data_IF_564156783556
#
_entry.id   IF_564156783556
#
_cell.length_a   1.000
_cell.length_b   1.000
_cell.length_c   1.000
_cell.angle_alpha   90.00
_cell.angle_beta   90.00
_cell.angle_gamma   90.00
#
_symmetry.space_group_name_H-M   'P 1'
#
loop_
_entity.id
_entity.type
_entity.pdbx_description
1 polymer ?
#
# COMPACT_ATOMS: atom_id res chain seq x y z
N UNK A 1 19.01 12.65 17.94
CA UNK A 1 17.96 13.07 18.00
C UNK A 1 17.24 13.90 18.99
N UNK A 2 16.58 14.74 19.19
CA UNK A 2 15.85 15.08 20.60
C UNK A 2 14.81 14.45 20.24
N UNK A 3 13.73 13.99 21.70
CA UNK A 3 12.90 13.75 21.77
C UNK A 3 11.40 15.31 21.66
N UNK A 4 9.94 14.98 20.89
CA UNK A 4 9.48 16.29 21.15
C UNK A 4 8.32 15.94 21.96
N UNK A 5 8.66 14.91 22.62
CA UNK A 5 7.68 15.05 23.77
C UNK A 5 8.46 15.07 25.51
N UNK A 6 9.51 15.50 25.12
CA UNK A 6 10.22 15.97 26.78
C UNK A 6 11.44 16.46 26.02
N UNK A 7 12.01 16.81 24.82
CA UNK A 7 13.31 17.71 25.03
C UNK A 7 14.35 16.46 25.01
N UNK A 8 14.61 15.61 25.82
CA UNK A 8 15.62 14.88 25.89
C UNK A 8 16.37 14.64 24.46
N UNK A 9 17.73 14.68 24.13
CA UNK A 9 18.48 14.29 23.36
C UNK A 9 18.95 12.96 23.47
N UNK A 10 18.86 12.10 22.44
CA UNK A 10 18.58 10.18 22.35
C UNK A 10 19.57 10.36 21.57
N UNK A 11 20.57 9.35 21.20
CA UNK A 11 21.43 9.03 19.89
C UNK A 11 20.74 9.11 18.77
N UNK A 12 21.17 8.87 17.70
CA UNK A 12 20.98 8.88 16.61
C UNK A 12 20.42 7.58 16.28
N UNK A 13 20.79 6.58 16.95
CA UNK A 13 20.25 5.23 16.71
C UNK A 13 19.25 4.75 17.59
N UNK A 14 19.05 5.22 18.99
CA UNK A 14 17.94 5.08 19.83
C UNK A 14 16.68 5.40 18.77
N UNK A 15 15.69 4.11 18.84
CA UNK A 15 14.42 3.98 18.77
C UNK A 15 13.17 4.68 18.97
N UNK A 16 14.05 4.55 20.68
CA UNK A 16 12.75 5.24 22.21
C UNK A 16 13.47 5.81 22.68
N UNK A 17 12.78 7.34 23.41
CA UNK A 17 13.67 8.01 24.24
C UNK A 17 14.02 7.42 25.15
N UNK A 18 15.32 7.74 26.07
CA UNK A 18 15.67 7.13 27.27
C UNK A 18 15.13 7.56 28.44
N UNK A 19 14.24 8.63 28.41
CA UNK A 19 13.62 9.33 29.06
C UNK A 19 12.01 8.84 29.88
N UNK A 20 11.15 8.73 28.09
CA UNK A 20 9.76 8.67 28.62
C UNK A 20 9.45 7.63 27.79
N UNK A 21 10.19 7.08 27.25
CA UNK A 21 10.10 5.51 26.33
C UNK A 21 8.62 6.22 25.29
N UNK A 22 8.46 7.35 24.61
CA UNK A 22 8.33 7.65 23.64
C UNK A 22 8.58 7.49 22.24
N UNK A 23 8.30 6.98 21.10
CA UNK A 23 8.66 6.93 20.03
C UNK A 23 9.54 8.27 19.33
N UNK A 24 10.92 7.92 18.73
CA UNK A 24 11.43 9.05 18.39
C UNK A 24 10.97 8.65 16.88
N UNK A 25 10.19 9.93 16.58
CA UNK A 25 10.13 10.35 14.92
C UNK A 25 10.88 11.26 14.97
N UNK A 26 11.66 11.39 13.63
CA UNK A 26 12.22 12.61 13.05
C UNK A 26 11.09 13.92 12.80
N UNK A 27 11.36 15.16 12.70
CA UNK A 27 10.42 15.99 12.23
C UNK A 27 9.63 15.95 10.90
N UNK A 28 8.19 16.58 10.53
CA UNK A 28 8.21 16.13 9.09
C UNK A 28 8.96 17.17 8.29
N UNK A 29 10.18 17.97 8.67
CA UNK A 29 10.26 19.56 8.06
C UNK A 29 11.94 19.12 7.67
N UNK A 30 12.45 17.94 7.28
CA UNK A 30 13.89 17.76 7.30
C UNK A 30 13.95 17.97 5.69
N UNK A 31 13.16 17.79 4.79
CA UNK A 31 13.09 17.62 3.33
C UNK A 31 13.18 19.15 2.97
N UNK A 32 12.39 20.39 3.73
CA UNK A 32 12.80 21.53 3.60
C UNK A 32 13.98 22.01 4.33
N UNK A 33 14.46 21.29 5.49
CA UNK A 33 15.81 21.94 5.91
C UNK A 33 17.17 21.26 4.83
N UNK A 34 16.90 19.80 4.64
CA UNK A 34 17.63 19.77 3.45
C UNK A 34 18.05 20.51 2.16
N UNK A 35 16.62 21.20 1.94
CA UNK A 35 16.48 22.10 0.62
C UNK A 35 17.17 23.42 0.61
N UNK A 36 16.71 23.55 2.23
CA UNK A 36 17.54 24.87 2.46
C UNK A 36 19.17 24.78 2.67
N UNK A 37 19.56 23.59 3.00
CA UNK A 37 21.11 23.72 3.09
C UNK A 37 21.52 23.03 1.57
N UNK A 38 21.06 22.44 0.82
CA UNK A 38 21.76 22.78 -0.44
C UNK A 38 21.29 24.11 -1.19
N UNK A 39 20.25 24.98 -0.97
CA UNK A 39 20.44 26.40 -1.61
C UNK A 39 21.76 27.10 -0.69
N UNK A 40 21.79 27.09 0.63
CA UNK A 40 23.31 27.63 1.23
C UNK A 40 24.50 27.10 0.43
N UNK A 41 24.82 25.66 0.48
CA UNK A 41 26.03 25.09 -0.20
C UNK A 41 25.86 25.64 -1.73
N UNK A 42 24.57 25.66 -1.97
CA UNK A 42 24.34 26.25 -3.65
C UNK A 42 25.49 27.79 -3.74
N UNK A 43 24.41 28.45 -2.93
CA UNK A 43 25.11 29.96 -3.53
C UNK A 43 26.91 30.30 -2.85
N UNK A 44 27.08 29.40 -1.24
CA UNK A 44 28.43 29.60 -1.14
C UNK A 44 29.24 29.08 -2.05
N UNK A 45 28.82 27.90 -2.40
CA UNK A 45 30.10 27.04 -3.79
C UNK A 45 29.76 27.80 -5.10
N UNK A 46 28.95 28.59 -5.70
CA UNK A 46 28.91 29.57 -6.35
C UNK A 46 29.84 31.09 -6.10
N UNK A 47 29.39 31.24 -5.26
CA UNK A 47 30.11 32.46 -4.70
C UNK A 47 31.74 32.80 -4.56
N UNK A 48 32.28 31.38 -3.94
CA UNK A 48 33.44 30.83 -3.99
C UNK A 48 34.10 30.85 -5.33
N UNK A 49 33.37 30.08 -6.43
CA UNK A 49 33.54 29.92 -7.88
C UNK A 49 34.25 31.40 -8.22
N UNK A 50 32.85 32.21 -8.05
CA UNK A 50 32.96 33.56 -8.30
C UNK A 50 34.15 34.56 -7.82
N UNK A 51 34.33 33.90 -6.25
CA UNK A 51 35.78 34.85 -5.79
C UNK A 51 37.18 34.31 -6.24
N UNK A 52 37.19 33.27 -6.55
CA UNK A 52 38.29 32.22 -7.33
C UNK A 52 38.79 32.46 -8.60
N UNK A 53 37.19 32.10 -9.61
CA UNK A 53 37.77 32.33 -11.08
C UNK A 53 38.69 33.97 -11.79
N UNK A 54 38.46 34.84 -10.70
CA UNK A 54 39.78 36.03 -11.32
C UNK A 54 41.03 35.74 -10.93
N UNK A 55 41.36 34.80 -10.44
CA UNK A 55 42.69 34.19 -10.16
C UNK A 55 43.65 34.04 -11.70
N UNK A 56 44.42 34.69 -11.61
CA UNK A 56 45.34 34.83 -13.12
C UNK A 56 46.01 33.40 -13.97
N UNK A 57 45.61 32.18 -12.61
CA UNK A 57 46.22 30.65 -13.21
C UNK A 57 45.32 30.11 -14.23
N UNK A 58 44.16 30.68 -14.88
CA UNK A 58 43.34 29.77 -15.65
C UNK A 58 42.85 30.81 -16.79
N UNK A 59 44.11 31.64 -17.42
CA UNK A 59 43.45 32.71 -18.07
C UNK A 59 43.28 32.19 -19.82
N UNK A 60 41.99 31.71 -19.98
CA UNK A 60 41.78 31.81 -21.26
C UNK A 60 40.45 32.55 -21.48
N UNK A 61 40.78 33.49 -22.15
CA UNK A 61 39.36 34.78 -22.85
C UNK A 61 38.15 34.25 -22.69
N UNK A 62 38.19 33.07 -23.74
CA UNK A 62 36.75 31.96 -23.89
C UNK A 62 35.92 31.87 -22.57
N UNK A 63 36.55 31.02 -21.49
CA UNK A 63 36.01 30.63 -19.92
C UNK A 63 35.68 32.25 -19.50
N UNK A 64 36.20 33.38 -19.55
CA UNK A 64 35.61 34.43 -18.89
C UNK A 64 34.80 34.88 -19.53
N UNK A 65 35.16 34.77 -20.77
CA UNK A 65 33.62 35.35 -21.31
C UNK A 65 32.47 34.45 -21.66
N UNK A 66 32.47 33.29 -21.28
CA UNK A 66 31.35 32.37 -20.75
C UNK A 66 30.74 32.69 -19.62
N UNK A 67 31.09 32.48 -18.73
CA UNK A 67 30.93 32.77 -17.75
C UNK A 67 30.68 34.36 -17.09
N UNK A 68 31.31 35.61 -17.55
CA UNK A 68 30.51 37.01 -17.18
C UNK A 68 29.45 37.15 -18.07
N UNK A 69 28.42 37.21 -17.11
CA UNK A 69 27.40 37.69 -17.32
C UNK A 69 26.20 37.58 -16.39
N UNK A 70 25.26 38.35 -15.87
CA UNK A 70 24.64 38.07 -14.73
C UNK A 70 23.53 36.74 -14.92
N UNK A 71 22.81 36.71 -16.39
CA UNK A 71 22.30 35.36 -16.82
C UNK A 71 23.45 34.12 -16.66
N UNK A 72 24.55 34.09 -17.27
CA UNK A 72 25.11 32.66 -17.04
C UNK A 72 25.50 32.83 -15.62
N UNK A 73 25.76 33.61 -14.51
CA UNK A 73 25.97 33.79 -13.45
C UNK A 73 24.96 32.94 -12.51
N UNK A 74 23.50 33.44 -12.84
CA UNK A 74 22.16 32.68 -12.65
C UNK A 74 22.02 31.47 -13.16
N UNK A 75 22.25 30.86 -14.59
CA UNK A 75 22.44 29.71 -14.73
C UNK A 75 22.92 28.79 -13.96
N UNK A 76 24.88 28.69 -14.07
CA UNK A 76 25.40 28.44 -12.78
C UNK A 76 24.66 28.22 -11.86
N UNK A 77 24.57 29.18 -10.84
CA UNK A 77 24.06 28.92 -9.68
C UNK A 77 22.71 27.82 -9.56
N UNK A 78 22.11 27.93 -10.56
CA UNK A 78 21.15 26.78 -10.35
C UNK A 78 21.38 25.91 -10.78
N UNK A 79 22.24 25.59 -11.41
CA UNK A 79 22.87 24.27 -12.23
C UNK A 79 23.71 23.64 -10.57
N UNK A 80 24.36 24.57 -10.08
CA UNK A 80 24.94 23.90 -9.04
C UNK A 80 23.86 23.48 -7.48
N UNK A 81 23.07 24.58 -7.74
CA UNK A 81 21.77 24.09 -6.79
C UNK A 81 21.40 22.86 -6.90
N UNK A 82 20.85 22.69 -8.22
CA UNK A 82 20.47 21.00 -8.97
C UNK A 82 21.04 20.25 -8.26
N UNK A 83 22.38 19.77 -8.56
CA UNK A 83 23.62 19.08 -8.38
C UNK A 83 23.71 18.96 -6.54
N UNK A 84 23.78 19.54 -6.15
CA UNK A 84 23.35 19.78 -4.54
C UNK A 84 22.17 19.28 -4.29
N UNK A 85 20.96 19.46 -4.61
CA UNK A 85 19.54 18.76 -4.33
C UNK A 85 19.49 17.17 -4.67
N UNK A 86 20.43 16.74 -5.98
CA UNK A 86 20.67 15.60 -6.23
C UNK A 86 21.51 14.74 -5.64
N UNK A 87 22.44 15.31 -5.03
CA UNK A 87 23.57 14.73 -3.76
C UNK A 87 22.99 14.58 -2.84
N UNK A 88 21.85 15.53 -1.80
CA UNK A 88 21.32 15.08 -0.75
C UNK A 88 20.26 14.06 -0.70
N UNK A 89 19.80 14.16 -2.12
CA UNK A 89 18.57 13.39 -2.03
C UNK A 89 19.18 11.39 -2.52
N UNK A 90 20.21 11.47 -3.27
CA UNK A 90 21.37 10.45 -3.32
C UNK A 90 21.76 9.89 -1.77
N UNK A 91 22.45 10.72 -1.15
CA UNK A 91 22.70 10.23 0.12
C UNK A 91 21.22 9.43 1.38
N UNK A 92 20.14 10.18 0.70
CA UNK A 92 18.79 9.96 1.53
C UNK A 92 18.48 8.39 1.09
N UNK A 93 18.41 8.20 -0.41
CA UNK A 93 18.55 6.67 -1.20
C UNK A 93 19.30 5.92 -0.85
N UNK A 94 20.42 6.60 -0.62
CA UNK A 94 21.40 5.09 -0.03
C UNK A 94 21.01 4.91 0.95
N UNK A 95 20.55 5.88 2.29
CA UNK A 95 20.66 5.67 3.57
C UNK A 95 19.16 4.23 3.50
N UNK A 96 17.84 4.60 3.08
CA UNK A 96 16.92 3.77 2.89
C UNK A 96 17.80 2.84 1.80
N UNK A 97 18.25 2.42 1.13
CA UNK A 97 18.71 1.15 0.14
C UNK A 97 19.47 0.56 1.60
N UNK A 98 20.10 0.84 2.46
CA UNK A 98 20.68 0.09 3.35
C UNK A 98 20.15 -0.38 4.54
N UNK A 99 18.99 0.33 4.91
CA UNK A 99 17.93 0.04 5.92
C UNK A 99 17.19 -1.07 5.01
N UNK A 100 16.60 -0.63 3.67
CA UNK A 100 15.87 -2.17 3.52
C UNK A 100 16.59 -3.69 2.84
N UNK A 101 18.38 -3.78 2.61
CA UNK A 101 18.72 -4.81 2.32
C UNK A 101 18.82 -5.18 4.39
N UNK A 102 19.44 -4.48 5.31
CA UNK A 102 19.04 -5.10 6.56
C UNK A 102 17.86 -5.52 6.96
N UNK A 103 16.86 -4.86 6.37
CA UNK A 103 15.56 -6.02 6.46
C UNK A 103 15.01 -6.87 5.74
N UNK A 104 16.22 -7.35 4.69
CA UNK A 104 16.37 -8.59 3.72
C UNK A 104 17.06 -9.52 4.54
N UNK A 105 17.72 -8.79 5.18
CA UNK A 105 18.98 -10.19 6.17
C UNK A 105 17.45 -11.12 6.41
N UNK A 106 18.70 -12.66 6.23
CA UNK A 106 17.87 -14.28 6.21
C UNK A 106 17.65 -14.08 7.88
N UNK A 107 18.51 -13.47 8.74
CA UNK A 107 17.95 -13.36 10.35
C UNK A 107 16.61 -13.03 10.64
N UNK A 108 16.12 -11.86 9.86
CA UNK A 108 14.69 -11.21 10.49
C UNK A 108 13.76 -11.75 9.41
N UNK A 109 13.85 -12.69 8.74
CA UNK A 109 13.22 -13.33 7.55
C UNK A 109 12.71 -14.30 8.80
N UNK A 110 13.73 -14.91 8.57
CA UNK A 110 13.67 -16.44 10.27
C UNK A 110 13.00 -15.74 11.79
N UNK A 111 13.25 -14.51 12.20
CA UNK A 111 12.34 -13.87 12.96
C UNK A 111 10.75 -14.00 12.81
N UNK A 112 10.51 -13.51 11.80
CA UNK A 112 9.49 -13.14 10.98
C UNK A 112 8.33 -14.29 10.45
N UNK A 113 9.46 -15.68 10.43
CA UNK A 113 8.34 -16.96 9.88
C UNK A 113 7.79 -17.56 11.20
N UNK A 114 8.37 -17.03 12.43
CA UNK A 114 8.38 -17.83 13.76
C UNK A 114 7.12 -16.98 14.16
N UNK A 115 6.19 -16.28 13.52
CA UNK A 115 4.94 -15.46 13.63
C UNK A 115 4.69 -14.00 14.51
N UNK A 116 4.15 -13.18 14.15
CA UNK A 116 3.69 -11.99 14.67
C UNK A 116 2.44 -11.96 15.50
N UNK A 117 2.43 -12.31 16.80
CA UNK A 117 1.22 -12.22 17.48
C UNK A 117 1.30 -10.78 17.86
N UNK A 118 -0.95 -10.43 17.94
CA UNK A 118 -1.19 -9.11 18.62
C UNK A 118 -0.84 -8.44 19.54
N UNK A 119 -0.48 -9.64 20.28
CA UNK A 119 0.16 -9.07 21.40
C UNK A 119 1.62 -8.75 22.05
N UNK A 120 2.18 -8.99 21.18
CA UNK A 120 3.54 -8.91 21.20
C UNK A 120 4.31 -7.94 19.96
N UNK A 121 3.07 -7.36 19.67
CA UNK A 121 3.77 -6.27 18.31
C UNK A 121 4.64 -5.15 19.44
N UNK A 122 4.62 -4.40 20.25
CA UNK A 122 5.42 -3.46 20.95
C UNK A 122 6.46 -3.99 21.16
N UNK A 123 6.82 -5.38 21.41
CA UNK A 123 8.28 -5.88 22.00
C UNK A 123 8.64 -6.46 20.30
N UNK A 124 8.13 -6.52 19.25
CA UNK A 124 8.32 -7.18 18.04
C UNK A 124 9.10 -6.18 17.18
N UNK A 125 8.83 -4.68 17.63
CA UNK A 125 9.03 -3.33 16.98
C UNK A 125 10.41 -2.88 18.29
N UNK A 126 10.06 -3.36 19.23
CA UNK A 126 11.97 -3.04 19.81
C UNK A 126 12.90 -4.28 19.67
N UNK A 127 12.52 -5.29 19.33
CA UNK A 127 13.48 -6.03 18.71
C UNK A 127 13.89 -5.78 17.32
N UNK A 128 12.92 -5.52 16.22
CA UNK A 128 13.45 -5.05 15.05
C UNK A 128 14.18 -3.92 15.34
N UNK A 129 13.99 -3.14 16.30
CA UNK A 129 15.02 -1.73 16.41
C UNK A 129 16.59 -1.95 17.01
N UNK A 130 16.34 -2.73 17.82
CA UNK A 130 17.52 -3.45 18.64
C UNK A 130 18.66 -3.48 17.42
N UNK A 131 18.09 -5.27 16.40
CA UNK A 131 18.67 -5.78 15.45
C UNK A 131 19.18 -4.55 14.62
N UNK A 132 18.05 -3.61 14.20
CA UNK A 132 19.02 -2.21 13.07
C UNK A 132 20.18 -1.34 14.17
N UNK A 133 20.00 -1.35 15.49
CA UNK A 133 20.97 -0.79 15.80
C UNK A 133 22.19 -1.61 15.67
N UNK A 134 22.10 -3.07 16.08
CA UNK A 134 23.34 -3.77 16.22
C UNK A 134 23.97 -3.65 14.57
N UNK A 135 23.21 -3.73 13.67
CA UNK A 135 23.58 -3.68 11.76
C UNK A 135 24.45 -2.09 11.89
N UNK A 136 24.21 -1.33 12.85
CA UNK A 136 24.52 0.03 12.71
C UNK A 136 24.29 0.93 11.66
N UNK A 137 22.80 0.85 11.94
CA UNK A 137 22.41 1.70 10.33
C UNK A 137 22.15 2.71 11.28
N UNK A 138 22.25 3.70 10.28
CA UNK A 138 22.27 5.28 11.15
C UNK A 138 21.10 5.20 11.04
N UNK A 139 19.71 6.45 11.38
CA UNK A 139 18.66 7.06 10.84
C UNK A 139 17.68 5.60 10.84
N UNK A 140 17.47 4.43 10.76
CA UNK A 140 16.51 3.85 10.02
C UNK A 140 15.19 4.27 10.66
N UNK A 141 15.16 4.79 11.99
CA UNK A 141 13.29 5.27 11.92
C UNK A 141 12.86 6.19 11.17
N UNK A 142 13.90 6.75 10.10
CA UNK A 142 13.33 7.61 9.00
C UNK A 142 13.00 7.16 8.11
N UNK A 143 13.57 6.08 7.65
CA UNK A 143 13.01 4.78 6.88
C UNK A 143 11.57 4.40 6.40
N UNK A 144 11.39 4.67 5.04
CA UNK A 144 10.14 4.12 4.38
C UNK A 144 10.03 2.73 5.02
N UNK A 145 10.48 1.84 4.81
CA UNK A 145 10.10 0.27 5.22
C UNK A 145 9.36 0.36 6.81
N UNK A 146 10.93 0.52 7.78
CA UNK A 146 10.92 0.68 9.43
C UNK A 146 9.14 1.34 9.07
N UNK A 147 9.22 2.50 8.70
CA UNK A 147 7.55 3.48 8.84
C UNK A 147 6.67 3.04 8.64
N UNK A 148 6.28 2.00 7.83
CA UNK A 148 5.59 1.22 7.17
C UNK A 148 5.01 -0.06 8.06
N UNK A 149 6.27 -1.36 8.30
CA UNK A 149 6.02 -1.77 9.29
C UNK A 149 5.59 -1.59 10.65
N UNK A 150 6.01 -0.55 10.79
CA UNK A 150 5.76 -0.23 12.45
C UNK A 150 3.94 0.43 12.55
N UNK A 151 3.90 0.52 11.13
CA UNK A 151 2.39 1.28 11.54
C UNK A 151 1.76 0.13 11.27
N UNK A 152 1.59 -0.33 10.21
CA UNK A 152 1.16 -1.84 10.17
C UNK A 152 0.71 -2.40 11.10
N UNK A 153 2.25 -3.14 12.61
CA UNK A 153 2.27 -3.54 13.22
C UNK A 153 1.66 -2.84 14.27
N UNK A 154 1.27 -1.50 14.51
CA UNK A 154 0.45 -1.13 15.87
C UNK A 154 -1.14 -0.73 15.05
N UNK A 155 -0.96 -0.92 13.66
CA UNK A 155 -2.65 -0.91 13.44
C UNK A 155 -2.95 -2.15 13.31
N UNK A 156 -2.17 -3.54 13.44
CA UNK A 156 -2.56 -4.89 14.19
C UNK A 156 -3.26 -4.62 15.30
N UNK A 157 -2.54 -4.06 16.65
CA UNK A 157 -2.91 -4.19 17.73
C UNK A 157 -4.16 -3.47 17.69
N UNK A 158 -4.45 -2.46 16.78
CA UNK A 158 -5.56 -1.57 17.42
C UNK A 158 -6.95 -2.01 16.88
N UNK A 159 -7.18 -2.75 15.52
CA UNK A 159 -7.95 -3.50 14.66
C UNK A 159 -7.21 -4.80 13.81
N UNK A 160 -7.66 -6.54 14.45
CA UNK A 160 -7.08 -7.82 13.99
C UNK A 160 -8.10 -8.36 13.13
N UNK A 161 -7.84 -7.28 11.74
CA UNK A 161 -8.63 -7.98 10.63
C UNK A 161 -7.49 -7.69 9.41
N UNK A 162 -7.13 -9.11 9.02
CA UNK A 162 -5.90 -8.95 7.07
C UNK A 162 -6.47 -8.18 6.13
N UNK A 163 -8.02 -7.74 5.96
CA UNK A 163 -8.74 -7.67 5.08
C UNK A 163 -8.45 -5.44 5.03
N UNK A 164 -8.76 -5.17 6.24
CA UNK A 164 -8.04 -3.86 6.57
C UNK A 164 -6.80 -3.11 6.80
N UNK A 165 -5.84 -4.50 6.45
CA UNK A 165 -4.86 -4.18 6.70
C UNK A 165 -4.12 -4.41 5.56
N UNK A 166 -4.26 -4.61 4.57
CA UNK A 166 -4.13 -5.06 2.80
C UNK A 166 -4.90 -3.67 2.56
N UNK A 167 -5.88 -3.18 2.86
CA UNK A 167 -6.28 -1.30 2.43
C UNK A 167 -5.46 -0.49 2.97
N UNK A 168 -4.89 -0.13 3.99
CA UNK A 168 -3.44 0.48 4.73
C UNK A 168 -2.31 0.57 4.44
N UNK A 169 -1.91 -0.66 4.24
CA UNK A 169 -1.02 -0.73 3.26
C UNK A 169 -0.47 -0.08 2.28
N UNK A 170 -1.77 -0.11 1.34
CA UNK A 170 -2.08 0.61 -0.08
C UNK A 170 -1.92 1.98 -0.45
N UNK A 171 -2.91 2.06 0.93
CA UNK A 171 -3.31 3.96 1.16
C UNK A 171 -1.87 4.21 1.80
N UNK A 172 -1.04 3.54 2.27
CA UNK A 172 0.56 3.83 2.74
C UNK A 172 1.28 4.25 1.27
N UNK A 173 1.21 2.93 0.64
CA UNK A 173 1.92 2.95 -1.15
C UNK A 173 1.91 4.52 -1.48
N UNK A 174 0.40 4.64 -2.01
CA UNK A 174 0.12 6.21 -2.24
C UNK A 174 0.75 7.30 -1.66
N UNK A 175 0.39 7.52 -0.69
CA UNK A 175 1.42 8.36 0.35
C UNK A 175 2.95 8.34 0.02
N UNK A 176 3.17 7.40 0.50
CA UNK A 176 4.98 7.43 0.05
C UNK A 176 5.22 7.68 -1.10
N UNK A 177 4.55 7.40 -2.40
CA UNK A 177 4.46 7.85 -3.42
C UNK A 177 4.55 9.43 -4.04
N UNK A 178 3.14 10.03 -3.33
CA UNK A 178 3.08 11.28 -3.48
C UNK A 178 3.78 11.90 -2.33
N UNK A 179 4.61 11.98 -1.58
CA UNK A 179 5.53 12.40 -0.62
C UNK A 179 7.07 12.16 -1.57
N UNK A 180 7.25 11.16 -2.75
CA UNK A 180 8.59 10.85 -2.90
C UNK A 180 8.45 11.72 -4.56
N UNK A 181 6.90 11.91 -5.24
CA UNK A 181 7.03 12.95 -6.06
C UNK A 181 7.07 14.55 -6.22
N UNK A 182 6.63 14.90 -4.81
CA UNK A 182 6.35 15.89 -4.17
C UNK A 182 7.66 16.38 -3.66
N UNK A 183 8.78 15.42 -3.38
CA UNK A 183 9.98 15.93 -3.03
C UNK A 183 10.90 16.27 -3.99
N UNK A 184 10.39 16.13 -5.67
CA UNK A 184 11.60 16.32 -6.63
C UNK A 184 10.77 17.79 -7.18
N UNK A 185 9.38 18.48 -6.40
CA UNK A 185 8.95 19.52 -7.48
C UNK A 185 9.62 20.58 -8.09
N UNK A 186 10.59 20.90 -6.93
CA UNK A 186 11.07 22.00 -6.80
C UNK A 186 12.81 21.70 -8.13
N UNK A 187 12.94 20.51 -8.05
CA UNK A 187 14.42 20.03 -9.03
C UNK A 187 13.35 19.70 -10.87
N UNK A 188 12.42 19.29 -10.86
CA UNK A 188 11.65 19.62 -11.87
C UNK A 188 11.15 21.56 -12.30
N UNK A 189 11.20 22.13 -11.49
CA UNK A 189 11.23 23.48 -11.88
C UNK A 189 12.67 24.24 -12.13
N UNK A 190 13.43 23.70 -11.45
CA UNK A 190 14.69 23.97 -12.22
C UNK A 190 14.87 23.22 -13.68
N UNK A 191 14.59 21.87 -14.00
CA UNK A 191 14.73 21.54 -15.07
C UNK A 191 14.35 22.25 -16.56
N UNK A 192 13.31 22.57 -15.49
CA UNK A 192 12.07 23.74 -17.02
C UNK A 192 13.01 25.10 -17.28
N UNK A 193 13.28 25.46 -15.89
CA UNK A 193 13.61 27.15 -16.12
C UNK A 193 15.37 27.37 -16.48
N UNK A 194 16.01 26.72 -16.51
CA UNK A 194 17.21 26.34 -16.70
C UNK A 194 17.25 26.78 -18.48
N UNK A 195 16.63 25.84 -19.52
CA UNK A 195 16.55 25.90 -20.74
C UNK A 195 16.13 27.42 -21.07
N UNK A 196 15.09 27.61 -20.51
CA UNK A 196 14.25 29.28 -20.18
C UNK A 196 15.35 30.35 -20.45
N UNK A 197 15.82 29.88 -19.42
CA UNK A 197 16.74 30.95 -18.87
C UNK A 197 18.07 31.14 -19.87
N UNK A 198 18.45 30.14 -20.36
CA UNK A 198 19.13 29.92 -21.76
C UNK A 198 19.05 30.54 -22.75
N UNK A 199 17.71 30.77 -23.05
CA UNK A 199 16.93 31.12 -24.73
C UNK A 199 16.64 32.77 -24.20
N UNK A 200 16.08 33.07 -23.11
CA UNK A 200 15.81 34.31 -22.21
C UNK A 200 17.40 35.09 -22.88
N UNK A 201 18.48 34.28 -22.35
CA UNK A 201 20.12 34.60 -22.44
C UNK A 201 20.61 35.08 -23.90
N UNK A 202 20.19 33.74 -24.77
CA UNK A 202 19.94 34.25 -26.62
C UNK A 202 19.47 35.60 -26.65
N UNK A 203 17.92 35.47 -26.57
CA UNK A 203 17.01 36.58 -26.95
C UNK A 203 17.47 37.67 -26.24
N UNK A 204 18.30 38.44 -24.98
CA UNK A 204 18.54 39.30 -24.70
C UNK A 204 20.41 40.00 -25.05
N UNK A 205 21.25 38.97 -25.41
CA UNK A 205 22.38 38.89 -26.03
C UNK A 205 22.30 40.00 -27.70
N UNK A 206 21.73 38.87 -28.31
CA UNK A 206 20.53 39.54 -29.65
C UNK A 206 20.17 40.52 -29.81
N UNK A 207 19.16 41.36 -28.89
CA UNK A 207 18.44 42.13 -28.98
C UNK A 207 19.28 43.35 -28.18
N UNK A 208 20.13 43.48 -27.54
CA UNK A 208 21.50 44.04 -26.73
C UNK A 208 22.61 44.62 -28.36
N UNK A 209 22.90 43.43 -28.96
CA UNK A 209 23.77 43.51 -30.21
C UNK A 209 23.22 44.08 -30.97
N UNK A 210 22.02 44.14 -31.56
CA UNK A 210 20.79 45.24 -32.92
C UNK A 210 20.90 46.20 -32.24
N UNK A 211 20.71 46.32 -31.25
CA UNK A 211 20.23 48.15 -30.50
C UNK A 211 21.77 48.48 -30.52
N UNK A 212 22.43 47.94 -30.17
CA UNK A 212 24.27 48.95 -30.38
C UNK A 212 25.02 49.32 -31.88
N UNK A 213 24.11 48.18 -32.41
CA UNK A 213 24.63 47.79 -34.45
C UNK A 213 23.82 49.28 -34.79
N UNK A 214 22.17 49.32 -34.12
CA UNK A 214 21.32 50.54 -34.77
C UNK A 214 21.80 51.90 -34.23
N UNK A 215 22.29 51.92 -33.06
CA UNK A 215 22.80 53.50 -32.75
C UNK A 215 24.11 53.90 -32.77
N UNK A 216 24.85 52.85 -33.09
CA UNK A 216 25.82 53.31 -34.09
C UNK A 216 26.03 53.79 -35.35
N UNK A 217 24.82 53.09 -36.26
CA UNK A 217 24.92 53.31 -37.53
C UNK A 217 24.29 54.98 -37.49
N UNK A 218 23.53 55.19 -36.46
CA UNK A 218 22.24 56.64 -36.17
C UNK A 218 23.57 57.60 -35.77
N UNK A 219 24.28 57.22 -34.84
CA UNK A 219 26.16 58.33 -34.27
C UNK A 219 26.78 58.47 -35.60
N UNK A 220 27.06 57.85 -37.16
CA UNK A 220 27.92 58.22 -37.44
C UNK A 220 27.88 58.73 -39.32
N UNK A 221 28.48 60.13 -38.45
CA UNK A 221 28.77 60.76 -39.69
C UNK A 221 29.61 60.99 -40.93
N UNK A 222 29.49 60.08 -41.95
CA UNK A 222 29.83 60.10 -43.33
C UNK A 222 31.16 59.73 -43.47
N UNK A 223 31.94 60.10 -42.46
CA UNK A 223 33.53 60.20 -43.40
C UNK A 223 34.54 59.63 -43.38
N UNK A 224 34.32 58.45 -42.36
CA UNK A 224 35.02 57.66 -41.96
C UNK A 224 34.37 56.28 -41.72
N UNK A 225 33.33 55.77 -42.90
CA UNK A 225 32.28 54.77 -42.18
C UNK A 225 32.68 53.62 -42.56
N UNK A 226 33.70 52.90 -43.84
CA UNK A 226 34.50 51.74 -43.73
C UNK A 226 35.47 51.25 -42.13
N UNK A 227 35.73 52.21 -41.68
CA UNK A 227 36.64 51.69 -40.43
C UNK A 227 35.68 51.35 -39.26
N UNK A 228 34.24 52.27 -39.36
CA UNK A 228 33.69 52.07 -37.96
C UNK A 228 32.72 51.65 -38.29
N UNK A 229 32.11 50.71 -39.64
CA UNK A 229 31.32 49.32 -39.62
C UNK A 229 31.94 48.06 -39.31
N UNK A 230 33.42 47.73 -39.71
CA UNK A 230 34.27 46.93 -39.33
C UNK A 230 34.28 47.31 -38.00
N UNK A 231 34.04 48.16 -36.78
CA UNK A 231 34.37 47.38 -35.16
C UNK A 231 32.64 47.50 -34.62
N UNK A 232 31.60 47.79 -35.58
CA UNK A 232 29.96 47.71 -35.47
C UNK A 232 30.09 46.19 -35.47
N UNK A 233 30.47 45.93 -37.10
CA UNK A 233 30.36 43.97 -36.89
C UNK A 233 30.73 43.27 -36.07
N UNK A 234 31.98 43.96 -35.40
CA UNK A 234 32.97 43.12 -34.31
C UNK A 234 32.21 42.94 -33.19
N UNK A 235 31.88 44.32 -32.95
CA UNK A 235 30.76 44.64 -31.38
C UNK A 235 29.69 43.29 -31.56
N UNK A 236 28.72 43.33 -32.46
CA UNK A 236 27.72 42.42 -32.61
C UNK A 236 27.67 41.32 -32.81
N UNK A 237 29.38 40.43 -33.60
CA UNK A 237 29.39 38.93 -33.63
C UNK A 237 30.01 38.81 -32.12
N UNK A 238 30.77 39.53 -31.14
CA UNK A 238 31.21 39.64 -29.93
C UNK A 238 29.65 38.83 -29.11
N UNK A 239 28.53 40.35 -29.03
CA UNK A 239 27.59 40.02 -28.25
C UNK A 239 26.70 38.63 -28.81
N UNK A 240 26.05 38.49 -30.23
CA UNK A 240 26.01 37.25 -30.30
C UNK A 240 27.14 35.74 -30.05
N UNK A 241 28.13 35.92 -29.99
CA UNK A 241 28.67 34.84 -29.66
C UNK A 241 28.53 34.74 -27.74
N UNK A 242 28.04 35.38 -27.18
CA UNK A 242 27.64 35.72 -25.38
C UNK A 242 26.55 34.74 -25.61
N UNK A 243 25.64 35.61 -26.49
CA UNK A 243 24.28 35.35 -26.25
C UNK A 243 23.90 33.42 -26.67
N UNK A 244 24.54 33.24 -27.52
CA UNK A 244 25.03 31.59 -27.75
C UNK A 244 25.21 30.85 -26.85
N UNK A 245 26.82 31.82 -26.01
CA UNK A 245 27.36 31.02 -24.87
C UNK A 245 26.37 30.68 -23.65
N UNK A 246 25.63 31.68 -23.39
CA UNK A 246 24.58 31.70 -22.67
C UNK A 246 23.48 29.76 -22.53
N UNK A 247 23.18 30.01 -24.09
CA UNK A 247 22.24 28.59 -24.21
C UNK A 247 23.17 27.59 -24.40
N UNK A 248 24.23 27.49 -24.84
CA UNK A 248 25.06 26.29 -24.78
C UNK A 248 25.49 25.98 -22.99
N UNK A 249 25.63 26.76 -22.45
CA UNK A 249 26.07 26.51 -21.18
C UNK A 249 24.34 26.19 -20.02
N UNK A 250 23.59 26.50 -20.49
CA UNK A 250 22.46 26.12 -19.81
C UNK A 250 22.01 24.69 -21.06
N UNK A 251 21.95 24.33 -21.85
CA UNK A 251 21.75 22.90 -22.30
C UNK A 251 22.77 21.81 -21.73
N UNK A 252 24.49 22.07 -21.47
CA UNK A 252 25.81 21.23 -20.93
C UNK A 252 25.15 21.44 -19.36
N UNK A 253 24.51 22.07 -18.94
CA UNK A 253 24.63 22.16 -17.25
C UNK A 253 23.31 21.42 -17.06
N UNK A 254 21.87 21.44 -17.84
CA UNK A 254 20.67 20.94 -17.64
C UNK A 254 20.58 19.54 -17.52
N UNK A 255 21.49 19.07 -19.18
CA UNK A 255 20.92 17.44 -19.25
C UNK A 255 21.32 16.37 -18.74
N UNK A 256 22.98 16.31 -18.18
CA UNK A 256 23.18 16.03 -16.64
C UNK A 256 22.25 15.80 -15.79
N UNK A 257 21.81 17.07 -15.59
CA UNK A 257 20.88 17.25 -14.32
C UNK A 257 19.89 16.61 -14.40
N UNK A 258 19.00 16.51 -15.65
CA UNK A 258 18.05 15.93 -15.73
C UNK A 258 18.15 14.04 -16.09
N UNK A 259 19.43 13.52 -16.34
CA UNK A 259 19.68 12.76 -16.90
C UNK A 259 19.87 11.83 -15.18
N UNK A 260 20.78 12.26 -14.01
CA UNK A 260 21.28 12.04 -12.88
C UNK A 260 19.63 11.90 -12.16
N UNK A 261 19.02 12.95 -12.15
CA UNK A 261 17.53 13.21 -11.67
C UNK A 261 16.80 11.80 -12.11
N UNK A 262 16.85 11.62 -13.27
CA UNK A 262 15.65 10.42 -13.46
C UNK A 262 16.38 8.93 -13.41
N UNK A 263 17.47 9.04 -13.05
CA UNK A 263 17.44 8.18 -12.98
C UNK A 263 17.81 7.17 -11.19
N UNK A 264 17.77 8.66 -10.44
CA UNK A 264 17.39 8.94 -8.96
C UNK A 264 16.06 8.61 -8.53
N UNK A 265 15.16 9.09 -9.42
CA UNK A 265 13.55 9.02 -9.34
C UNK A 265 13.35 7.44 -9.60
N UNK A 266 13.72 7.39 -10.62
CA UNK A 266 13.76 5.69 -10.94
C UNK A 266 14.04 4.67 -10.08
N UNK A 267 15.05 5.15 -9.40
CA UNK A 267 15.81 3.77 -8.39
C UNK A 267 14.40 4.21 -6.75
N UNK A 268 14.47 5.21 -6.57
CA UNK A 268 13.75 5.66 -5.48
C UNK A 268 12.24 5.11 -5.46
N UNK A 269 11.63 5.08 -6.81
CA UNK A 269 10.11 4.07 -7.27
C UNK A 269 10.51 2.70 -7.11
N UNK A 270 11.73 2.17 -8.04
CA UNK A 270 11.97 0.31 -7.76
C UNK A 270 12.43 0.34 -6.29
N UNK A 271 12.99 1.43 -5.34
CA UNK A 271 12.64 0.97 -3.99
C UNK A 271 11.77 1.08 -3.47
N UNK A 272 10.60 1.84 -3.68
CA UNK A 272 9.11 1.95 -3.04
C UNK A 272 8.66 0.66 -3.39
N UNK A 273 8.42 0.01 -4.89
CA UNK A 273 8.16 -1.53 -5.36
C UNK A 273 8.61 -2.36 -4.39
N UNK A 274 9.67 -2.29 -4.23
CA UNK A 274 10.67 -3.54 -3.04
C UNK A 274 9.57 -3.39 -2.11
N UNK A 275 9.90 -2.47 -1.01
CA UNK A 275 9.14 -2.22 0.09
C UNK A 275 7.56 -2.76 0.40
N UNK A 276 7.14 -2.38 -1.08
CA UNK A 276 5.58 -2.89 -1.26
C UNK A 276 5.52 -4.53 -0.88
N UNK A 277 5.99 -5.11 -2.02
CA UNK A 277 6.15 -6.11 -2.19
C UNK A 277 7.02 -7.14 -0.96
N UNK A 278 7.97 -6.78 -0.43
CA UNK A 278 8.38 -7.29 1.30
C UNK A 278 6.67 -7.13 2.12
N UNK A 279 6.32 -6.24 2.23
CA UNK A 279 5.08 -5.96 2.91
C UNK A 279 4.11 -6.65 2.73
N UNK A 280 4.09 -7.07 1.36
CA UNK A 280 3.23 -8.21 1.14
C UNK A 280 3.08 -9.62 1.26
N UNK A 281 4.19 -9.60 0.75
CA UNK A 281 4.87 -11.54 0.41
C UNK A 281 5.67 -11.62 1.79
N UNK A 282 6.63 -11.08 2.60
CA UNK A 282 7.29 -11.04 3.91
C UNK A 282 6.72 -11.08 4.89
N UNK A 283 5.81 -10.00 5.03
CA UNK A 283 5.28 -9.41 6.38
C UNK A 283 3.51 -9.92 6.34
N UNK A 284 2.96 -9.65 5.37
CA UNK A 284 1.36 -9.83 5.48
C UNK A 284 1.19 -11.31 5.73
N UNK A 285 1.68 -12.36 5.39
CA UNK A 285 1.45 -13.48 5.62
C UNK A 285 1.72 -13.88 7.44
N UNK A 286 3.18 -13.23 7.45
CA UNK A 286 3.60 -14.06 8.90
C UNK A 286 2.92 -12.86 10.07
N UNK A 287 1.61 -12.51 9.64
CA UNK A 287 0.56 -11.24 10.58
C UNK A 287 -0.45 -12.23 11.28
N UNK A 288 -0.23 -12.95 12.51
CA UNK A 288 -0.96 -14.37 12.93
C UNK A 288 -2.03 -13.04 13.93
N UNK A 289 -3.32 -13.01 13.38
CA UNK A 289 -4.34 -12.47 13.98
C UNK A 289 -4.84 -12.53 15.34
N UNK A 290 -4.69 -13.96 15.41
CA UNK A 290 -4.86 -15.54 16.98
C UNK A 290 -4.11 -16.61 16.93
N UNK A 291 -3.58 -16.60 18.10
CA UNK A 291 -3.36 -17.84 18.10
C UNK A 291 -4.20 -18.85 18.23
N UNK A 292 -4.47 -19.66 17.21
CA UNK A 292 -5.75 -20.86 17.00
C UNK A 292 -6.15 -20.65 15.96
N UNK A 293 -6.59 -19.51 15.31
CA UNK A 293 -7.34 -19.22 13.91
C UNK A 293 -6.57 -20.39 12.98
N UNK A 294 -5.61 -20.27 12.67
CA UNK A 294 -5.15 -21.33 11.96
C UNK A 294 -5.45 -23.04 12.20
N UNK A 295 -6.07 -23.33 13.41
CA UNK A 295 -6.56 -24.36 14.23
C UNK A 295 -7.93 -24.49 13.90
N UNK A 296 -8.27 -23.29 13.75
CA UNK A 296 -9.83 -23.46 13.21
C UNK A 296 -9.70 -23.47 11.88
N UNK A 297 -9.19 -23.02 11.22
CA UNK A 297 -9.32 -22.58 9.59
C UNK A 297 -8.65 -24.40 9.32
N UNK A 298 -7.78 -24.77 9.54
CA UNK A 298 -7.45 -26.17 9.09
C UNK A 298 -8.49 -27.31 9.58
N UNK A 299 -8.90 -27.32 10.84
CA UNK A 299 -9.96 -28.24 11.72
C UNK A 299 -11.06 -28.22 10.73
N UNK A 300 -11.62 -26.95 10.43
CA UNK A 300 -12.94 -26.83 9.29
C UNK A 300 -12.54 -27.18 7.82
N UNK A 301 -11.48 -27.13 7.47
CA UNK A 301 -11.25 -27.56 5.85
C UNK A 301 -11.19 -28.89 6.16
N UNK A 302 -9.95 -29.28 7.27
CA UNK A 302 -10.42 -31.19 7.48
C UNK A 302 -11.48 -31.51 7.58
N UNK A 303 -12.44 -31.14 8.63
CA UNK A 303 -13.93 -31.57 8.32
C UNK A 303 -14.93 -30.98 7.25
N UNK A 304 -14.74 -30.14 6.27
CA UNK A 304 -15.44 -30.12 5.35
C UNK A 304 -14.68 -31.14 4.69
N UNK A 305 -13.25 -31.56 4.24
CA UNK A 305 -12.92 -32.41 3.14
C UNK A 305 -13.45 -34.00 4.32
N UNK A 306 -13.55 -33.97 5.56
CA UNK A 306 -13.95 -35.31 5.37
C UNK A 306 -15.63 -35.39 5.50
N UNK A 307 -16.65 -34.35 5.27
CA UNK A 307 -18.22 -34.20 5.16
C UNK A 307 -17.82 -34.34 3.39
N UNK A 308 -17.05 -34.03 2.75
CA UNK A 308 -17.01 -34.41 1.74
C UNK A 308 -16.60 -36.04 0.70
N UNK A 309 -15.64 -36.51 1.78
CA UNK A 309 -15.62 -37.96 1.66
C UNK A 309 -16.82 -38.39 2.60
N UNK A 310 -17.01 -38.03 3.13
CA UNK A 310 -18.58 -38.68 3.89
C UNK A 310 -19.61 -38.92 3.27
N UNK A 311 -20.08 -37.86 1.82
CA UNK A 311 -21.01 -37.49 1.21
C UNK A 311 -20.52 -38.88 0.21
N UNK A 312 -19.69 -38.66 -0.51
CA UNK A 312 -19.08 -39.61 -1.54
C UNK A 312 -19.35 -41.02 -1.13
N UNK A 313 -18.68 -41.61 0.01
CA UNK A 313 -19.00 -42.83 0.75
C UNK A 313 -20.60 -43.28 1.13
N UNK A 314 -20.93 -42.23 1.52
CA UNK A 314 -22.80 -42.47 1.75
C UNK A 314 -23.39 -42.88 0.51
N UNK A 315 -23.32 -41.87 -0.68
CA UNK A 315 -23.30 -41.87 -1.97
C UNK A 315 -23.04 -43.04 -2.67
N UNK A 316 -21.74 -43.97 -2.25
CA UNK A 316 -21.37 -44.61 -3.20
C UNK A 316 -22.21 -46.59 -2.43
N UNK A 317 -22.32 -46.31 -0.99
CA UNK A 317 -23.42 -46.88 -0.46
C UNK A 317 -24.88 -47.28 -0.34
N UNK A 318 -25.09 -45.92 -0.45
CA UNK A 318 -26.83 -46.13 -0.65
C UNK A 318 -27.33 -46.36 -2.36
N UNK A 319 -26.14 -46.44 -3.29
CA UNK A 319 -27.04 -46.81 -4.60
C UNK A 319 -26.61 -48.47 -5.05
N UNK A 320 -26.49 -49.43 -4.13
CA UNK A 320 -26.64 -50.50 -3.32
C UNK A 320 -28.33 -50.57 -3.06
N UNK A 321 -28.31 -49.82 -2.27
CA UNK A 321 -29.56 -50.04 -1.38
C UNK A 321 -30.86 -49.87 -2.08
N UNK A 322 -30.73 -48.56 -3.08
CA UNK A 322 -31.28 -48.03 -3.47
C UNK A 322 -32.31 -49.13 -4.77
N UNK A 323 -31.16 -49.56 -5.58
CA UNK A 323 -31.59 -51.33 -6.50
C UNK A 323 -32.40 -52.66 -5.53
N UNK A 324 -31.96 -52.56 -4.57
CA UNK A 324 -32.00 -53.76 -3.38
C UNK A 324 -33.59 -52.95 -2.92
N UNK A 325 -33.92 -52.11 -2.77
CA UNK A 325 -34.97 -51.69 -2.62
C UNK A 325 -36.05 -51.53 -3.83
N UNK A 326 -35.38 -51.23 -5.03
CA UNK A 326 -36.94 -51.03 -6.27
C UNK A 326 -36.76 -52.77 -6.45
N UNK A 327 -35.84 -53.76 -6.33
CA UNK A 327 -35.98 -55.02 -6.49
C UNK A 327 -37.49 -55.35 -5.66
N UNK A 328 -37.16 -55.22 -3.60
CA UNK A 328 -37.91 -55.53 -3.03
C UNK A 328 -40.03 -55.20 -3.18
N UNK A 329 -39.86 -53.95 -3.55
CA UNK A 329 -40.64 -53.29 -4.15
C UNK A 329 -41.35 -54.30 -5.42
N UNK A 330 -40.75 -54.49 -6.45
CA UNK A 330 -41.13 -55.30 -7.15
C UNK A 330 -41.51 -56.83 -6.80
N UNK A 331 -40.80 -56.99 -6.09
CA UNK A 331 -41.04 -58.28 -5.28
C UNK A 331 -42.50 -59.04 -4.72
N UNK A 332 -42.64 -57.42 -3.40
CA UNK A 332 -43.79 -57.23 -2.69
C UNK A 332 -45.42 -56.26 -3.83
N UNK A 333 -44.84 -56.24 -4.87
CA UNK A 333 -46.34 -55.93 -5.83
C UNK A 333 -46.43 -57.52 -6.48
N UNK A 334 -45.30 -58.31 -6.61
CA UNK A 334 -46.17 -59.57 -7.08
C UNK A 334 -46.54 -60.48 -6.05
N UNK A 335 -46.01 -60.26 -4.52
CA UNK A 335 -47.07 -61.15 -3.22
C UNK A 335 -48.08 -60.31 -3.08
N UNK A 336 -48.18 -59.20 -3.06
CA UNK A 336 -49.80 -58.54 -2.62
C UNK A 336 -50.83 -59.11 -3.73
N UNK A 337 -50.55 -58.85 -5.18
CA UNK A 337 -51.71 -59.38 -6.05
C UNK A 337 -51.88 -60.82 -5.86
N UNK A 338 -50.85 -61.91 -5.29
CA UNK A 338 -51.18 -63.49 -4.93
C UNK A 338 -52.41 -63.52 -3.83
N UNK A 339 -51.94 -62.49 -2.98
CA UNK A 339 -52.88 -62.03 -1.84
C UNK A 339 -54.56 -61.72 -2.10
N UNK A 340 -54.58 -60.79 -3.50
CA UNK A 340 -56.12 -60.39 -3.61
C UNK A 340 -57.07 -61.94 -3.53
N UNK A 341 -57.05 -62.99 -3.94
CA UNK A 341 -58.22 -63.50 -3.88
C UNK A 341 -58.82 -64.45 -2.56
N UNK A 342 -57.26 -64.01 -1.21
CA UNK A 342 -57.50 -64.51 -0.06
C UNK A 342 -58.11 -63.19 1.03
N UNK A 343 -57.84 -62.43 0.65
CA UNK A 343 -59.04 -61.02 1.52
C UNK A 343 -60.24 -61.36 0.70
N UNK A 344 -60.72 -61.43 -0.55
CA UNK A 344 -61.91 -61.49 -0.91
C UNK A 344 -62.40 -62.69 0.29
N UNK A 345 -61.95 -63.67 0.37
CA UNK A 345 -62.55 -65.09 1.14
C UNK A 345 -62.51 -64.73 2.64
N UNK A 346 -61.52 -63.99 2.86
CA UNK A 346 -61.42 -63.58 4.70
C UNK A 346 -62.57 -62.39 5.12
N UNK A 347 -63.45 -61.54 4.05
CA UNK A 347 -63.92 -60.82 3.49
C UNK A 347 -65.46 -61.63 4.37
N UNK A 348 -65.64 -62.64 2.91
CA UNK A 348 -67.26 -63.62 3.21
C UNK A 348 -67.16 -63.91 4.59
N UNK A 349 -66.23 -64.52 4.71
CA UNK A 349 -65.95 -65.22 5.93
C UNK A 349 -66.38 -64.50 7.26
N UNK A 350 -65.96 -63.00 7.35
CA UNK A 350 -66.12 -62.61 8.45
C UNK A 350 -67.88 -62.18 8.23
N UNK A 351 -68.27 -61.64 7.43
CA UNK A 351 -69.51 -61.59 7.07
C UNK A 351 -70.78 -62.89 7.65
N UNK A 352 -70.33 -63.88 7.29
CA UNK A 352 -70.92 -65.11 7.90
C UNK A 352 -71.21 -64.79 9.22
N UNK A 353 -69.65 -65.44 10.17
CA UNK A 353 -69.07 -65.13 11.72
C UNK A 353 -69.66 -64.38 12.25
N UNK A 354 -69.80 -62.67 11.62
CA UNK A 354 -71.14 -62.03 12.30
C UNK A 354 -71.94 -61.79 12.31
N UNK A 355 -72.86 -62.47 10.99
CA UNK A 355 -74.26 -63.01 11.48
C UNK A 355 -74.86 -63.68 12.48
N UNK A 356 -73.87 -64.96 12.03
CA UNK A 356 -73.95 -65.79 13.64
C UNK A 356 -73.92 -65.18 14.59
N UNK A 357 -72.97 -64.54 15.55
CA UNK A 357 -72.59 -63.38 16.81
C UNK A 357 -73.89 -62.44 17.12
N UNK A 358 -74.63 -62.66 15.97
CA UNK A 358 -75.41 -61.69 15.69
C UNK A 358 -77.00 -62.39 17.07
N UNK A 359 -76.74 -63.41 16.38
CA UNK A 359 -78.31 -64.19 17.17
C UNK A 359 -78.01 -64.26 18.56
N UNK A 360 -76.45 -65.27 18.77
CA UNK A 360 -75.97 -65.40 20.27
C UNK A 360 -76.25 -63.67 21.22
N UNK A 361 -76.18 -62.96 21.01
CA UNK A 361 -76.57 -61.69 21.59
C UNK A 361 -77.58 -61.06 22.04
N UNK A 362 -78.76 -61.93 21.55
CA UNK A 362 -79.99 -61.77 21.62
C UNK A 362 -80.19 -63.00 22.57
N UNK A 363 -79.76 -63.57 23.36
CA UNK A 363 -80.10 -64.32 24.13
C UNK A 363 -79.63 -64.02 25.81
N UNK A 364 -78.27 -63.73 26.18
CA UNK A 364 -77.49 -63.36 27.06
C UNK A 364 -78.30 -62.27 27.56
N UNK A 365 -78.77 -60.99 26.63
CA UNK A 365 -79.25 -59.88 27.81
C UNK A 365 -80.48 -59.97 28.15
N UNK A 366 -81.47 -61.01 28.62
CA UNK A 366 -82.26 -61.26 29.86
C UNK A 366 -81.78 -61.27 31.00
N UNK A 367 -80.69 -61.86 31.31
CA UNK A 367 -80.64 -62.50 32.80
C UNK A 367 -79.90 -61.72 33.53
N UNK A 368 -79.07 -60.16 33.45
CA UNK A 368 -78.70 -59.60 34.72
C UNK A 368 -79.02 -58.37 35.15
N UNK A 369 -80.35 -58.26 35.74
CA UNK A 369 -80.64 -56.95 36.92
C UNK A 369 -80.32 -57.54 38.41
N UNK A 370 -79.17 -56.74 38.51
CA UNK A 370 -79.32 -56.27 39.99
C UNK A 370 -78.04 -55.77 40.24
N UNK A 371 -78.11 -54.57 41.51
CA UNK A 371 -76.78 -54.08 42.13
C UNK A 371 -75.94 -52.86 41.49
N UNK A 372 -76.22 -51.73 41.62
CA UNK A 372 -75.40 -50.44 41.60
C UNK A 372 -75.50 -50.42 42.82
N UNK A 373 -74.56 -49.42 43.56
CA UNK A 373 -74.71 -47.93 43.18
C UNK A 373 -73.08 -47.31 43.52
N UNK A 374 -73.09 -46.17 42.94
CA UNK A 374 -72.20 -44.62 43.15
C UNK A 374 -70.86 -44.62 43.42
N UNK A 375 -69.58 -43.37 43.49
CA UNK A 375 -70.56 -41.77 43.56
C UNK A 375 -69.80 -41.13 42.72
N UNK A 376 -70.12 -40.35 42.20
CA UNK A 376 -69.70 -38.54 42.00
C UNK A 376 -68.06 -38.27 41.68
N UNK A 377 -67.61 -37.23 41.15
CA UNK A 377 -68.17 -35.82 40.55
C UNK A 377 -66.86 -35.52 39.46
N UNK A 378 -66.79 -34.11 39.02
CA UNK A 378 -67.75 -33.68 38.25
C UNK A 378 -67.41 -32.69 36.67
N UNK A 379 -68.64 -32.16 36.15
CA UNK A 379 -68.50 -31.44 34.88
C UNK A 379 -67.08 -30.14 34.74
N UNK A 380 -66.73 -29.76 33.65
CA UNK A 380 -66.79 -29.45 32.43
C UNK A 380 -67.80 -27.85 32.04
N UNK A 381 -67.52 -27.49 30.99
CA UNK A 381 -67.87 -26.19 30.85
C UNK A 381 -66.94 -24.74 30.63
N UNK A 382 -66.91 -23.44 30.15
CA UNK A 382 -67.16 -23.25 28.49
C UNK A 382 -67.11 -22.21 27.92
N UNK A 383 -67.54 -22.02 26.68
CA UNK A 383 -68.22 -20.77 25.87
C UNK A 383 -67.24 -20.21 24.90
N UNK A 384 -67.13 -20.01 23.49
CA UNK A 384 -66.97 -19.00 23.05
C UNK A 384 -66.03 -17.72 22.35
N UNK A 385 -65.77 -17.63 21.22
CA UNK A 385 -65.40 -16.33 20.35
C UNK A 385 -64.91 -14.79 21.24
N UNK A 386 -64.27 -14.10 20.64
CA UNK A 386 -64.89 -13.77 19.20
C UNK A 386 -63.09 -12.56 18.66
N UNK A 387 -63.06 -11.92 17.17
CA UNK A 387 -62.26 -10.90 16.77
C UNK A 387 -61.28 -10.83 16.94
N UNK A 388 -60.27 -11.02 16.17
CA UNK A 388 -59.96 -10.23 15.03
C UNK A 388 -59.27 -9.15 14.92
N UNK A 389 -58.08 -8.32 14.25
CA UNK A 389 -57.45 -7.33 13.82
C UNK A 389 -56.72 -6.21 14.70
N UNK A 390 -55.55 -6.25 14.37
CA UNK A 390 -54.72 -4.92 14.00
C UNK A 390 -53.61 -4.46 14.85
N UNK A 391 -52.84 -3.81 14.22
CA UNK A 391 -52.10 -3.11 14.68
C UNK A 391 -50.73 -2.88 15.92
N UNK A 392 -49.68 -3.25 15.56
CA UNK A 392 -48.48 -2.08 15.04
C UNK A 392 -47.13 -2.67 14.43
#
# INVERSE_FOLDING_TARGET
MKCLKCGWSNSDTAAYCQNCHSYLAESPGIEALNSFKSLILGVFFTGIFYLVFPMPLIRSEYWQQLFSGRISETIFALVLWSIFLIYFKWIQFRQQHQTYVAFRNQLLHDSFSNGIYVKDVDERILEISQFLQEQKVKKFQDSIIFRRVRRTLRHLKAIPKKEEITSILNYQAEIDHNRMQSSYALLNVFIWAIPILGFIGTVFGIGQSIGEFSDFIRSTNSTDMNTQIRSALGGVTSGLSVAFSTTFIALVGVVPIMMLASSLRKREEDLLLSVEEYCLEDLLPNLHLRPGDEILDDAVTGQLEQMADFAEDWRKQVSPVLKSVEQYSKGLAAQVRGLQPLIQKFSESLFEAKDEMGEIKKVEKNNEKSASPKTEDLQEEGLMNNSKESNR
#
